data_IF_077623029056
#
_entry.id   IF_077623029056
#
_cell.length_a   1.000
_cell.length_b   1.000
_cell.length_c   1.000
_cell.angle_alpha   90.00
_cell.angle_beta   90.00
_cell.angle_gamma   90.00
#
_symmetry.space_group_name_H-M   'P 1'
#
loop_
_entity.id
_entity.type
_entity.pdbx_description
1 polymer ?
#
# COMPACT_ATOMS: atom_id res chain seq x y z
N UNK A 1 -16.88 -31.16 -11.09
CA UNK A 1 -17.07 -29.57 -12.38
C UNK A 1 -18.10 -28.42 -11.38
N UNK A 2 -17.34 -27.09 -10.52
CA UNK A 2 -18.23 -26.38 -10.15
C UNK A 2 -18.72 -25.32 -10.97
N UNK A 3 -20.22 -24.99 -10.85
CA UNK A 3 -21.13 -24.40 -11.22
C UNK A 3 -20.45 -23.05 -11.34
N UNK A 4 -19.75 -22.66 -12.03
CA UNK A 4 -19.38 -21.18 -12.03
C UNK A 4 -20.67 -20.06 -12.38
N UNK A 5 -21.08 -19.70 -10.88
CA UNK A 5 -21.66 -18.86 -10.89
C UNK A 5 -22.03 -17.44 -11.63
N UNK A 6 -22.39 -17.30 -12.54
CA UNK A 6 -22.53 -16.48 -14.09
C UNK A 6 -22.46 -14.52 -13.01
N UNK A 7 -21.51 -13.92 -12.92
CA UNK A 7 -21.88 -13.03 -11.82
C UNK A 7 -22.52 -11.80 -12.91
N UNK A 8 -23.72 -11.37 -12.07
CA UNK A 8 -24.82 -10.59 -12.72
C UNK A 8 -24.94 -9.81 -11.38
N UNK A 9 -24.86 -8.54 -12.45
CA UNK A 9 -24.89 -7.08 -10.97
C UNK A 9 -26.55 -6.75 -11.25
N UNK A 10 -27.32 -7.34 -12.14
CA UNK A 10 -28.64 -7.42 -11.78
C UNK A 10 -29.39 -6.17 -12.35
N UNK A 11 -28.76 -5.09 -12.96
CA UNK A 11 -29.15 -3.18 -12.66
C UNK A 11 -28.41 -2.55 -11.56
N UNK A 12 -27.81 -3.37 -10.37
CA UNK A 12 -27.22 -2.34 -9.33
C UNK A 12 -25.86 -0.96 -9.35
N UNK A 13 -26.52 -0.68 -8.96
CA UNK A 13 -25.23 0.92 -8.77
C UNK A 13 -23.97 0.09 -8.17
N UNK A 14 -23.01 0.00 -9.12
CA UNK A 14 -21.56 -0.99 -8.19
C UNK A 14 -20.47 0.53 -7.99
N UNK A 15 -20.43 0.70 -7.07
CA UNK A 15 -19.18 1.71 -6.83
C UNK A 15 -17.67 1.39 -7.01
N UNK A 16 -16.60 2.11 -7.61
CA UNK A 16 -15.55 2.11 -7.39
C UNK A 16 -14.77 2.90 -6.78
N UNK A 17 -13.86 2.68 -6.09
CA UNK A 17 -13.04 3.98 -5.82
C UNK A 17 -11.74 4.08 -5.99
N UNK A 18 -11.98 2.78 -6.97
CA UNK A 18 -10.48 2.92 -7.52
C UNK A 18 -9.86 3.82 -8.72
N UNK A 19 -8.42 4.29 -8.44
CA UNK A 19 -8.50 5.62 -9.50
C UNK A 19 -7.61 4.63 -10.87
N UNK A 20 -6.72 4.17 -11.00
CA UNK A 20 -5.80 3.63 -11.57
C UNK A 20 -6.81 2.58 -13.20
N UNK A 21 -7.87 1.98 -12.24
CA UNK A 21 -8.27 0.94 -13.31
C UNK A 21 -10.16 1.77 -13.64
N UNK A 22 -9.89 2.86 -12.97
CA UNK A 22 -11.67 3.69 -13.09
C UNK A 22 -12.27 2.97 -14.26
N UNK A 23 -11.49 3.30 -15.51
CA UNK A 23 -12.04 2.60 -16.81
C UNK A 23 -12.69 1.15 -17.12
N UNK A 24 -11.47 0.56 -16.47
CA UNK A 24 -11.33 -0.87 -16.98
C UNK A 24 -12.28 -1.78 -16.15
N UNK A 25 -13.03 -0.99 -14.97
CA UNK A 25 -13.77 -1.69 -13.52
C UNK A 25 -15.00 -1.02 -14.05
N UNK A 26 -15.03 0.06 -14.52
CA UNK A 26 -16.66 0.66 -15.02
C UNK A 26 -17.07 -0.29 -16.09
N UNK A 27 -16.19 -0.73 -17.19
CA UNK A 27 -16.12 -1.60 -18.25
C UNK A 27 -16.47 -2.95 -18.09
N UNK A 28 -16.26 -3.31 -16.65
CA UNK A 28 -16.54 -4.80 -16.13
C UNK A 28 -18.02 -5.17 -15.23
N UNK A 29 -17.79 -3.76 -14.48
CA UNK A 29 -19.28 -3.41 -13.98
C UNK A 29 -20.60 -3.43 -15.16
N UNK A 30 -20.58 -2.63 -16.14
CA UNK A 30 -21.48 -2.57 -17.17
C UNK A 30 -21.83 -3.89 -17.72
N UNK A 31 -20.50 -4.67 -18.21
CA UNK A 31 -20.28 -5.79 -18.63
C UNK A 31 -20.71 -6.68 -18.24
N UNK A 32 -21.52 -6.84 -16.61
CA UNK A 32 -22.31 -7.88 -15.93
C UNK A 32 -23.30 -7.42 -15.31
N UNK A 33 -23.58 -6.47 -16.30
CA UNK A 33 -24.97 -5.82 -16.22
C UNK A 33 -25.23 -4.61 -15.15
N UNK A 34 -24.33 -3.81 -14.46
CA UNK A 34 -24.45 -3.27 -13.24
C UNK A 34 -24.16 -1.82 -14.34
N UNK A 35 -24.17 -0.48 -13.21
CA UNK A 35 -24.15 0.64 -13.30
C UNK A 35 -23.02 1.04 -12.41
N UNK A 36 -21.96 1.56 -13.25
CA UNK A 36 -20.86 2.25 -12.43
C UNK A 36 -20.62 3.14 -11.62
N UNK A 37 -20.47 3.74 -10.37
CA UNK A 37 -20.29 5.01 -10.16
C UNK A 37 -19.04 5.02 -9.76
N UNK A 38 -18.10 5.93 -10.74
CA UNK A 38 -17.06 5.97 -10.08
C UNK A 38 -16.32 7.19 -9.23
N UNK A 39 -15.91 6.74 -8.14
CA UNK A 39 -15.56 8.21 -7.23
C UNK A 39 -14.02 7.90 -6.69
N UNK A 40 -13.36 8.14 -7.70
CA UNK A 40 -11.78 8.54 -7.26
C UNK A 40 -11.62 8.89 -5.79
N UNK A 41 -10.88 8.45 -4.77
CA UNK A 41 -10.77 8.87 -3.40
C UNK A 41 -8.78 8.76 -2.91
N UNK A 42 -8.57 8.25 -4.14
CA UNK A 42 -6.62 8.73 -3.99
C UNK A 42 -6.36 9.17 -5.08
N UNK A 43 -5.71 10.04 -4.56
CA UNK A 43 -4.85 10.88 -5.90
C UNK A 43 -3.28 10.50 -5.60
N UNK A 44 -2.75 10.27 -6.97
CA UNK A 44 -1.45 10.38 -6.92
C UNK A 44 -0.50 11.00 -6.55
N UNK A 45 0.01 11.77 -5.81
CA UNK A 45 0.85 12.73 -5.03
C UNK A 45 2.20 12.61 -5.92
N UNK A 46 2.69 13.69 -6.88
CA UNK A 46 3.61 13.44 -7.29
C UNK A 46 4.78 13.55 -7.10
N UNK A 47 5.78 12.56 -7.21
CA UNK A 47 7.17 11.89 -6.87
C UNK A 47 8.07 12.69 -6.55
N UNK A 48 7.70 14.09 -6.88
CA UNK A 48 8.73 15.07 -7.04
C UNK A 48 9.27 15.78 -5.61
N UNK A 49 8.55 15.57 -5.24
CA UNK A 49 8.97 16.42 -3.68
C UNK A 49 9.09 15.47 -2.18
N UNK A 50 9.36 14.20 -2.34
CA UNK A 50 9.58 13.24 -1.18
C UNK A 50 11.05 13.36 -0.44
N UNK A 51 11.08 14.80 -0.15
CA UNK A 51 12.28 14.85 1.30
C UNK A 51 13.00 14.05 1.76
N UNK A 52 12.26 13.33 2.75
CA UNK A 52 12.82 11.85 2.95
C UNK A 52 13.79 11.04 2.26
N UNK A 53 12.80 10.57 1.03
CA UNK A 53 13.65 10.08 0.17
C UNK A 53 15.31 10.60 -0.43
N UNK A 54 15.06 12.01 -0.62
CA UNK A 54 16.56 12.72 -1.08
C UNK A 54 17.35 12.69 0.17
N UNK A 55 16.75 13.06 1.84
CA UNK A 55 17.66 12.58 2.85
C UNK A 55 17.73 11.32 2.71
N UNK A 56 17.34 10.47 2.69
CA UNK A 56 17.50 8.56 2.76
C UNK A 56 18.97 8.91 1.62
N UNK A 57 18.60 8.94 0.34
CA UNK A 57 19.63 9.25 -0.99
C UNK A 57 21.07 9.48 -0.34
N UNK A 58 20.99 10.72 -0.12
CA UNK A 58 21.86 11.45 0.87
C UNK A 58 22.69 10.62 2.10
N UNK A 59 22.07 9.96 2.70
CA UNK A 59 22.56 9.35 4.15
C UNK A 59 23.82 8.15 3.22
N UNK A 60 22.42 7.35 2.32
CA UNK A 60 23.17 6.25 1.53
C UNK A 60 24.52 6.79 1.10
N UNK A 61 24.54 7.34 0.03
CA UNK A 61 25.57 8.02 -0.38
C UNK A 61 26.66 8.41 0.06
N UNK A 62 26.49 8.81 1.30
CA UNK A 62 27.57 9.19 2.67
C UNK A 62 27.94 7.85 3.58
N UNK A 63 27.56 6.71 3.08
CA UNK A 63 27.61 5.85 4.16
C UNK A 63 26.87 5.46 5.54
N UNK A 64 26.04 6.07 5.74
CA UNK A 64 25.22 6.34 6.53
C UNK A 64 24.10 5.70 6.92
N UNK A 65 24.10 4.91 6.63
CA UNK A 65 22.96 3.51 6.33
C UNK A 65 23.75 2.18 6.33
N UNK A 66 23.49 1.38 7.37
CA UNK A 66 24.15 0.00 7.32
C UNK A 66 23.58 -0.96 7.13
N UNK A 67 22.05 -0.91 7.37
CA UNK A 67 20.54 -1.80 7.34
C UNK A 67 19.60 -1.30 6.13
N UNK A 68 19.17 -1.73 5.72
CA UNK A 68 18.26 -1.18 4.67
C UNK A 68 17.15 -2.43 4.29
N UNK A 69 15.86 -1.90 5.34
CA UNK A 69 14.81 -3.11 5.52
C UNK A 69 13.45 -2.87 4.47
N UNK A 70 13.66 -3.79 3.30
CA UNK A 70 12.62 -3.77 2.23
C UNK A 70 11.26 -4.38 2.43
N UNK A 71 10.24 -4.07 2.74
CA UNK A 71 9.03 -4.07 3.06
C UNK A 71 8.33 -4.62 2.29
N UNK A 72 8.41 -3.96 1.16
CA UNK A 72 7.39 -4.55 -0.46
C UNK A 72 7.74 -4.34 -1.49
N UNK A 73 7.36 -4.94 -2.42
CA UNK A 73 8.06 -5.11 -4.10
C UNK A 73 8.05 -3.99 -5.05
N UNK A 74 6.88 -3.53 -4.88
CA UNK A 74 6.51 -2.14 -5.07
C UNK A 74 7.11 -0.48 -4.32
N UNK A 75 6.98 -0.70 -2.96
CA UNK A 75 7.95 0.38 -2.47
C UNK A 75 9.42 0.35 -2.28
N UNK A 76 10.05 -0.65 -2.98
CA UNK A 76 11.50 -1.13 -3.26
C UNK A 76 11.76 -0.50 -4.49
N UNK A 77 10.77 -0.89 -5.25
CA UNK A 77 11.35 -0.45 -7.15
C UNK A 77 10.83 1.13 -7.13
N UNK A 78 9.76 1.52 -6.51
CA UNK A 78 9.67 2.95 -6.27
C UNK A 78 10.83 3.95 -5.96
N UNK A 79 11.42 3.32 -4.49
CA UNK A 79 12.60 3.99 -3.70
C UNK A 79 13.87 4.02 -4.51
N UNK A 80 14.07 2.78 -5.62
CA UNK A 80 15.02 2.70 -6.91
C UNK A 80 15.23 3.49 -7.51
N UNK A 81 13.51 4.07 -8.40
CA UNK A 81 12.97 4.70 -8.88
C UNK A 81 13.71 6.18 -8.92
N UNK A 82 13.17 6.56 -7.60
CA UNK A 82 13.23 8.00 -6.90
C UNK A 82 15.15 7.89 -7.09
N UNK A 83 15.67 7.28 -6.33
CA UNK A 83 17.07 7.54 -6.42
C UNK A 83 18.14 7.68 -7.67
N UNK A 84 17.15 6.83 -8.82
CA UNK A 84 17.76 7.02 -10.35
C UNK A 84 17.35 8.60 -10.96
N UNK A 85 16.45 9.05 -10.37
CA UNK A 85 16.60 10.62 -10.79
C UNK A 85 17.44 11.54 -10.48
N UNK A 86 18.04 11.28 -9.26
CA UNK A 86 19.20 12.42 -8.50
C UNK A 86 20.41 11.47 -9.02
N UNK A 87 20.58 10.49 -8.63
CA UNK A 87 21.93 9.66 -8.85
C UNK A 87 22.28 9.12 -9.99
N UNK A 88 23.30 8.85 -10.78
CA UNK A 88 23.56 7.72 -11.37
C UNK A 88 23.51 6.19 -11.03
N UNK A 89 22.75 5.73 -11.74
CA UNK A 89 21.86 3.83 -11.08
C UNK A 89 23.39 3.25 -10.77
N UNK A 90 24.84 2.78 -11.16
CA UNK A 90 25.60 2.56 -11.18
C UNK A 90 26.48 2.78 -9.39
N UNK A 91 26.43 4.10 -9.15
CA UNK A 91 26.96 4.96 -7.90
C UNK A 91 25.77 4.53 -6.66
N UNK A 92 24.65 4.32 -6.89
CA UNK A 92 23.44 4.29 -6.03
C UNK A 92 23.86 2.55 -5.84
N UNK A 93 23.94 1.78 -7.02
CA UNK A 93 24.41 0.07 -6.76
C UNK A 93 25.58 0.22 -5.62
N UNK A 94 26.43 0.73 -5.96
CA UNK A 94 27.74 0.27 -5.15
C UNK A 94 27.62 0.64 -3.71
N UNK A 95 26.52 2.12 -3.29
CA UNK A 95 26.42 2.36 -2.26
C UNK A 95 25.37 1.23 -1.90
N UNK A 96 24.46 0.73 -2.03
CA UNK A 96 23.48 -0.44 -1.60
C UNK A 96 24.35 -1.77 -1.36
N UNK A 97 25.33 -1.91 -2.42
CA UNK A 97 25.87 -3.21 -2.06
C UNK A 97 27.18 -3.24 -0.62
N UNK A 98 27.35 -1.59 0.11
CA UNK A 98 27.67 -1.55 1.02
C UNK A 98 27.06 -2.19 2.43
N UNK A 99 25.72 -1.63 2.17
CA UNK A 99 24.51 -2.17 3.48
C UNK A 99 24.12 -3.33 3.12
N UNK A 100 23.84 -3.84 4.64
CA UNK A 100 22.92 -5.39 4.72
C UNK A 100 21.60 -5.04 4.14
N UNK A 101 21.20 -5.45 3.45
CA UNK A 101 20.14 -5.50 2.62
C UNK A 101 18.93 -6.51 3.04
N UNK A 102 17.71 -6.24 3.78
CA UNK A 102 16.63 -7.24 3.91
C UNK A 102 15.11 -7.39 3.64
N UNK A 103 15.07 -8.19 3.03
CA UNK A 103 14.17 -8.34 2.23
C UNK A 103 12.85 -9.37 2.86
N UNK A 104 11.55 -8.50 3.27
CA UNK A 104 10.77 -9.15 4.39
C UNK A 104 9.57 -10.39 3.75
N UNK A 105 10.51 -10.89 2.02
CA UNK A 105 9.32 -11.74 1.04
C UNK A 105 9.96 -11.36 0.42
N UNK A 106 8.89 -12.51 -0.36
CA UNK A 106 9.52 -13.07 -2.16
C UNK A 106 9.26 -11.52 -2.52
N UNK A 107 8.46 -10.59 -2.54
CA UNK A 107 7.76 -9.27 -3.68
C UNK A 107 9.18 -8.44 -3.41
N UNK A 108 9.82 -7.64 -1.87
CA UNK A 108 11.56 -7.21 -2.25
C UNK A 108 11.79 -7.57 -2.84
N UNK A 109 12.21 -9.17 -2.82
CA UNK A 109 13.44 -10.18 -3.51
C UNK A 109 13.23 -9.77 -4.74
N UNK A 110 11.91 -10.46 -5.43
CA UNK A 110 11.94 -9.65 -7.21
C UNK A 110 11.91 -8.67 -7.43
N UNK A 111 12.08 -7.65 -6.60
CA UNK A 111 12.45 -5.97 -7.12
C UNK A 111 13.94 -6.02 -6.79
N UNK A 112 14.51 -6.67 -5.55
CA UNK A 112 16.11 -6.17 -5.77
C UNK A 112 16.36 -7.12 -6.89
N UNK A 113 15.71 -7.90 -7.36
CA UNK A 113 16.49 -9.36 -8.49
C UNK A 113 16.65 -8.17 -9.77
N UNK A 114 15.41 -8.00 -9.88
CA UNK A 114 15.29 -6.77 -11.31
C UNK A 114 16.22 -5.32 -10.99
N UNK A 115 16.08 -4.86 -9.91
CA UNK A 115 17.58 -4.07 -10.26
C UNK A 115 19.06 -4.92 -10.28
N UNK A 116 19.03 -6.15 -10.03
CA UNK A 116 20.58 -6.47 -10.57
C UNK A 116 21.10 -6.98 -9.03
N UNK A 117 20.32 -6.42 -7.54
CA UNK A 117 20.79 -7.16 -6.09
C UNK A 117 20.15 -7.73 -6.15
N UNK A 118 20.82 -8.53 -4.94
CA UNK A 118 20.52 -9.68 -3.95
C UNK A 118 19.60 -9.32 -2.54
N UNK A 119 19.37 -9.80 -1.74
CA UNK A 119 18.90 -9.57 -0.17
C UNK A 119 20.44 -10.18 -0.08
N UNK A 120 20.80 -9.65 1.15
CA UNK A 120 21.80 -10.00 2.21
C UNK A 120 20.92 -10.93 2.70
N UNK A 121 20.00 -10.89 3.65
CA UNK A 121 18.55 -11.78 4.38
C UNK A 121 17.29 -11.94 3.70
N UNK A 122 16.72 -12.94 3.96
CA UNK A 122 15.08 -12.90 3.08
C UNK A 122 14.60 -13.70 4.49
N UNK A 123 13.76 -12.62 4.66
CA UNK A 123 12.28 -13.21 5.68
C UNK A 123 12.02 -14.48 5.66
N UNK A 124 12.05 -15.73 6.53
CA UNK A 124 10.86 -16.51 5.83
C UNK A 124 9.62 -16.15 6.30
N UNK A 125 9.03 -17.04 5.43
CA UNK A 125 7.15 -17.64 5.93
C UNK A 125 6.82 -17.52 7.67
N UNK A 126 5.63 -16.94 7.82
CA UNK A 126 5.12 -16.12 7.49
C UNK A 126 5.33 -14.87 7.37
N UNK A 127 6.23 -14.57 6.71
CA UNK A 127 6.36 -12.93 6.64
C UNK A 127 6.22 -11.39 6.95
N UNK A 128 6.07 -11.94 8.32
CA UNK A 128 5.81 -10.91 9.51
C UNK A 128 6.62 -10.16 9.91
N UNK A 129 6.77 -8.61 10.77
CA UNK A 129 7.19 -8.13 10.86
C UNK A 129 7.95 -8.65 12.34
N UNK A 130 7.32 -9.41 12.89
CA UNK A 130 7.61 -10.43 14.19
C UNK A 130 8.69 -11.03 13.34
N UNK A 131 8.80 -12.03 12.17
CA UNK A 131 9.80 -12.74 11.63
C UNK A 131 11.00 -12.17 11.69
N UNK A 132 10.56 -11.27 10.70
CA UNK A 132 11.50 -10.04 10.34
C UNK A 132 12.77 -9.72 11.76
N UNK A 133 12.11 -9.30 12.90
CA UNK A 133 12.77 -8.83 14.08
C UNK A 133 13.55 -10.23 14.55
N UNK A 134 13.03 -11.61 14.65
CA UNK A 134 13.32 -12.86 14.40
C UNK A 134 14.64 -13.06 14.10
N UNK A 135 14.45 -12.90 12.75
CA UNK A 135 15.63 -13.07 11.67
C UNK A 135 16.49 -12.08 11.66
N UNK A 136 16.65 -10.79 12.46
CA UNK A 136 17.34 -10.10 12.26
C UNK A 136 18.28 -9.99 13.92
N UNK A 137 17.41 -10.48 15.09
CA UNK A 137 18.25 -11.13 15.87
C UNK A 137 19.02 -12.01 15.91
N UNK A 138 18.45 -13.39 15.37
CA UNK A 138 19.15 -14.46 15.06
C UNK A 138 20.41 -14.24 13.91
N UNK A 139 20.42 -13.37 13.02
CA UNK A 139 21.62 -12.95 11.82
C UNK A 139 22.25 -11.83 11.51
N UNK A 140 21.38 -10.68 12.28
CA UNK A 140 22.39 -9.43 12.06
C UNK A 140 21.86 -8.70 13.55
N UNK A 141 21.92 -8.72 14.41
CA UNK A 141 21.46 -7.61 15.68
C UNK A 141 22.37 -6.28 15.12
N UNK A 142 21.09 -5.70 15.58
CA UNK A 142 21.00 -4.22 15.36
C UNK A 142 21.70 -3.16 16.24
N UNK A 143 21.57 -3.41 17.12
CA UNK A 143 22.38 -2.82 17.48
C UNK A 143 24.01 -1.89 17.39
N UNK A 144 23.12 -0.65 17.54
CA UNK A 144 24.14 1.12 17.22
C UNK A 144 24.13 0.83 15.66
N UNK A 145 23.41 -0.15 15.15
CA UNK A 145 23.04 0.12 13.97
C UNK A 145 22.35 1.19 13.05
N UNK A 146 22.61 2.09 11.96
CA UNK A 146 21.69 2.85 10.89
C UNK A 146 21.21 1.95 10.29
N UNK A 147 19.83 1.52 10.57
CA UNK A 147 18.84 1.28 9.89
C UNK A 147 17.66 2.16 9.27
N UNK A 148 17.71 2.03 8.48
CA UNK A 148 16.52 2.39 7.12
C UNK A 148 15.61 1.24 7.06
N UNK A 149 14.40 2.00 7.09
CA UNK A 149 12.90 0.92 6.56
C UNK A 149 11.87 1.64 5.41
N UNK A 150 12.44 1.24 4.51
CA UNK A 150 11.66 1.50 3.23
C UNK A 150 9.72 0.75 3.82
N UNK A 151 9.03 2.08 3.95
CA UNK A 151 7.65 1.78 4.35
C UNK A 151 7.04 2.34 2.84
N UNK A 152 5.79 2.18 2.83
CA UNK A 152 4.29 2.19 1.81
C UNK A 152 3.37 2.05 2.35
N UNK A 153 2.56 3.28 2.05
CA UNK A 153 0.92 3.60 2.57
C UNK A 153 1.42 3.55 4.04
N UNK A 154 1.34 3.12 4.70
CA UNK A 154 0.93 3.21 6.50
C UNK A 154 2.02 2.28 7.24
N UNK A 155 2.51 3.19 8.22
CA UNK A 155 3.63 3.17 8.79
C UNK A 155 3.42 1.97 10.24
N UNK A 156 4.36 1.01 10.55
CA UNK A 156 4.31 -0.06 11.01
C UNK A 156 4.99 0.08 12.63
N UNK A 157 4.08 1.25 13.35
CA UNK A 157 5.31 1.83 14.27
C UNK A 157 5.59 0.94 15.52
N UNK A 158 4.72 -0.71 15.50
CA UNK A 158 5.59 -1.32 16.23
C UNK A 158 6.96 -2.03 15.50
N UNK A 159 7.12 -2.30 14.61
CA UNK A 159 8.73 -2.86 13.66
C UNK A 159 9.29 -1.48 14.31
N UNK A 160 8.85 -0.28 13.95
CA UNK A 160 9.88 0.93 14.01
C UNK A 160 10.39 0.61 16.03
N UNK A 161 9.47 0.56 16.53
CA UNK A 161 9.73 0.68 18.49
C UNK A 161 10.90 -0.55 18.47
N UNK A 162 10.25 -1.68 17.97
CA UNK A 162 10.70 -3.08 17.97
C UNK A 162 12.26 -2.99 18.19
N UNK A 163 13.01 -2.42 16.86
CA UNK A 163 14.07 -1.89 15.83
C UNK A 163 14.91 -1.08 17.35
N UNK A 164 14.17 0.08 17.35
CA UNK A 164 15.51 1.19 18.52
C UNK A 164 15.06 0.67 19.78
N UNK A 165 14.09 -0.41 19.95
CA UNK A 165 14.33 -0.81 21.81
C UNK A 165 15.50 -2.09 21.86
N UNK A 166 16.09 -2.25 20.64
CA UNK A 166 17.03 -3.03 19.91
C UNK A 166 18.18 -2.05 20.00
N UNK A 167 18.28 -1.21 19.94
CA UNK A 167 19.29 0.23 19.70
C UNK A 167 19.68 0.41 18.28
N UNK A 168 18.92 0.29 17.43
CA UNK A 168 19.20 0.73 16.22
C UNK A 168 18.68 1.97 16.34
N UNK A 169 19.57 2.91 15.33
CA UNK A 169 19.10 4.36 15.10
C UNK A 169 17.92 4.16 13.76
N UNK A 170 16.58 4.27 13.78
CA UNK A 170 16.05 3.87 12.91
C UNK A 170 15.71 5.28 12.19
N UNK A 171 15.52 4.87 10.62
CA UNK A 171 15.39 6.16 9.61
C UNK A 171 14.39 5.66 8.63
N UNK A 172 13.01 6.13 9.30
CA UNK A 172 11.81 5.70 8.62
C UNK A 172 12.27 5.93 6.86
N UNK A 173 11.65 5.06 5.91
CA UNK A 173 11.60 5.79 4.49
C UNK A 173 10.09 5.26 3.69
N UNK A 174 9.08 5.92 4.13
CA UNK A 174 8.10 6.20 3.53
C UNK A 174 8.14 6.73 2.04
N UNK A 175 7.88 5.77 1.25
CA UNK A 175 7.53 5.61 0.05
C UNK A 175 6.04 6.16 -0.35
N UNK A 176 5.43 7.33 -0.31
CA UNK A 176 4.07 7.70 -0.58
C UNK A 176 4.13 8.11 -2.25
N UNK A 177 2.90 6.61 -2.69
CA UNK A 177 1.80 7.07 -3.57
C UNK A 177 0.35 6.90 -2.92
N UNK A 178 -0.15 7.52 -3.17
CA UNK A 178 -1.40 7.68 -2.78
C UNK A 178 -1.68 9.23 -1.38
N UNK A 179 -2.54 10.38 -1.78
CA UNK A 179 -3.11 11.00 -0.36
C UNK A 179 -4.32 10.78 -1.05
N UNK A 180 -5.67 11.20 0.13
CA UNK A 180 -6.54 11.55 0.11
C UNK A 180 -6.56 12.74 -0.98
N UNK A 181 -7.51 12.98 -1.65
CA UNK A 181 -7.59 14.30 -2.43
C UNK A 181 -7.80 15.52 -1.31
N UNK A 182 -7.16 16.26 -1.21
CA UNK A 182 -7.13 17.47 -0.24
C UNK A 182 -9.02 18.25 -0.68
N UNK A 183 -9.31 17.98 -1.90
CA UNK A 183 -10.55 18.59 -1.54
C UNK A 183 -11.49 16.60 -1.31
N UNK A 184 -12.46 16.85 -0.04
CA UNK A 184 -13.49 15.98 0.51
C UNK A 184 -14.76 15.75 -0.70
N UNK A 185 -14.93 16.96 -1.14
CA UNK A 185 -16.12 16.92 -1.71
C UNK A 185 -16.56 16.36 -2.61
N UNK A 186 -15.97 15.76 -4.10
CA UNK A 186 -16.14 14.95 -4.17
C UNK A 186 -16.46 13.75 -4.12
N UNK A 187 -15.70 13.31 -2.74
CA UNK A 187 -16.08 11.99 -2.17
C UNK A 187 -17.07 12.20 -1.25
N UNK A 188 -17.64 13.36 -0.83
CA UNK A 188 -18.87 13.72 0.20
C UNK A 188 -19.88 13.28 -0.81
N UNK A 189 -19.70 14.36 -1.90
CA UNK A 189 -20.90 13.92 -3.23
C UNK A 189 -21.56 12.79 -3.59
N UNK A 190 -19.99 12.13 -3.66
CA UNK A 190 -20.40 10.83 -4.34
C UNK A 190 -20.85 9.68 -3.09
N UNK A 191 -20.94 10.13 -1.68
CA UNK A 191 -21.44 9.52 -0.60
C UNK A 191 -22.70 9.19 -0.64
N UNK A 192 -23.03 11.02 -0.78
CA UNK A 192 -24.59 11.38 -0.59
C UNK A 192 -25.46 10.75 -1.70
N UNK A 193 -24.40 10.69 -3.01
CA UNK A 193 -25.28 9.82 -3.75
C UNK A 193 -25.17 7.95 -3.75
N UNK A 194 -24.81 7.61 -3.18
CA UNK A 194 -24.68 6.50 -3.13
C UNK A 194 -25.44 6.53 -1.64
N UNK A 195 -25.56 7.16 -0.68
CA UNK A 195 -26.75 7.05 0.46
C UNK A 195 -27.80 7.28 0.10
N UNK A 196 -28.10 8.49 -1.01
CA UNK A 196 -29.48 8.79 -1.57
C UNK A 196 -29.98 7.28 -2.35
N UNK A 197 -28.83 6.91 -3.21
CA UNK A 197 -29.24 5.77 -4.02
C UNK A 197 -29.54 4.40 -3.24
N UNK A 198 -29.12 4.30 -2.07
CA UNK A 198 -29.59 3.59 -0.99
C UNK A 198 -30.64 2.97 -0.13
N UNK A 199 -31.39 4.48 -0.64
CA UNK A 199 -32.88 4.22 -0.29
C UNK A 199 -33.62 3.52 -1.44
N UNK A 200 -32.92 2.67 -2.21
CA UNK A 200 -33.78 2.47 -3.72
C UNK A 200 -32.65 1.28 -4.33
N UNK A 201 -31.43 0.95 -3.89
CA UNK A 201 -31.21 0.01 -4.44
C UNK A 201 -29.89 -0.57 -3.65
N UNK A 202 -28.79 -1.66 -2.98
CA UNK A 202 -27.96 -2.28 -2.83
C UNK A 202 -26.68 -1.59 -3.71
N UNK A 203 -26.33 -1.31 -3.14
CA UNK A 203 -24.40 -0.83 -3.42
C UNK A 203 -23.54 -2.01 -3.10
N UNK A 204 -22.84 -2.59 -3.89
CA UNK A 204 -21.46 -2.99 -4.05
C UNK A 204 -20.07 -2.00 -4.43
N UNK A 205 -19.33 -2.45 -3.45
CA UNK A 205 -17.81 -1.64 -2.85
C UNK A 205 -17.35 -2.65 -3.35
N UNK A 206 -16.02 -2.31 -4.77
CA UNK A 206 -15.49 -3.21 -4.54
C UNK A 206 -13.77 -2.60 -3.98
N UNK A 207 -12.99 -2.84 -3.22
CA UNK A 207 -11.60 -2.16 -2.48
C UNK A 207 -10.64 -3.51 -2.79
N UNK A 208 -9.28 -3.32 -3.11
CA UNK A 208 -8.20 -4.00 -2.57
C UNK A 208 -7.82 -3.09 -1.24
N UNK A 209 -8.22 -4.00 0.06
CA UNK A 209 -7.95 -3.61 1.41
C UNK A 209 -6.95 -1.76 1.88
N UNK A 210 -8.53 -0.98 1.20
CA UNK A 210 -7.83 0.39 1.43
C UNK A 210 -8.33 1.01 2.77
N UNK A 211 -7.52 0.65 3.64
CA UNK A 211 -8.25 1.62 4.86
C UNK A 211 -8.67 2.88 4.76
N UNK A 212 -7.55 3.72 3.64
CA UNK A 212 -8.02 5.22 3.65
C UNK A 212 -9.87 5.60 3.38
N UNK A 213 -10.36 4.52 2.09
CA UNK A 213 -11.53 4.04 1.90
C UNK A 213 -12.28 3.76 3.20
N UNK A 214 -12.21 3.25 3.47
CA UNK A 214 -13.14 2.70 4.95
C UNK A 214 -12.94 4.06 6.44
N UNK A 215 -11.54 4.30 6.27
CA UNK A 215 -11.41 5.81 7.54
C UNK A 215 -12.79 6.87 6.53
N UNK A 216 -12.38 7.16 5.19
CA UNK A 216 -13.25 8.09 4.92
C UNK A 216 -14.98 7.59 4.60
N UNK A 217 -14.73 6.77 4.52
CA UNK A 217 -16.43 5.83 5.25
C UNK A 217 -17.28 5.82 6.10
N UNK A 218 -16.40 5.94 7.19
CA UNK A 218 -16.77 5.69 8.34
C UNK A 218 -17.02 6.97 9.05
N UNK A 219 -16.14 7.84 8.59
CA UNK A 219 -16.16 9.41 9.18
C UNK A 219 -17.14 10.29 8.25
N UNK A 220 -18.08 9.64 7.28
CA UNK A 220 -18.68 10.20 6.65
C UNK A 220 -20.12 9.46 6.77
N UNK A 221 -20.70 8.20 7.18
CA UNK A 221 -21.59 7.77 6.99
C UNK A 221 -22.26 7.78 8.40
N UNK A 222 -23.36 8.09 8.47
CA UNK A 222 -24.22 8.15 9.69
C UNK A 222 -24.36 6.58 10.37
N UNK A 223 -23.95 6.14 11.38
CA UNK A 223 -23.88 4.54 12.29
C UNK A 223 -25.19 3.89 11.93
N UNK A 224 -25.99 4.94 12.30
CA UNK A 224 -27.34 4.83 12.21
C UNK A 224 -28.28 4.30 11.44
N UNK A 225 -27.89 4.29 10.01
CA UNK A 225 -28.97 4.33 8.64
C UNK A 225 -28.06 3.60 8.56
N UNK A 226 -27.17 2.89 8.08
CA UNK A 226 -26.77 1.73 7.17
C UNK A 226 -26.27 0.64 8.20
N UNK A 227 -26.30 -0.28 7.27
CA UNK A 227 -25.96 -1.64 7.52
C UNK A 227 -24.68 -1.72 6.21
N UNK A 228 -23.09 -2.25 6.46
CA UNK A 228 -22.20 -2.30 6.34
C UNK A 228 -22.01 -4.18 6.31
N UNK A 229 -21.69 -4.92 5.09
CA UNK A 229 -21.34 -6.16 5.25
C UNK A 229 -19.85 -6.00 4.28
N UNK A 230 -19.37 -7.31 4.82
CA UNK A 230 -18.17 -7.35 4.01
C UNK A 230 -18.19 -8.96 4.06
N UNK A 231 -17.54 -9.19 2.21
CA UNK A 231 -17.14 -10.66 2.12
C UNK A 231 -15.57 -10.36 1.25
N UNK A 232 -15.42 -11.74 1.33
CA UNK A 232 -13.91 -11.86 0.96
C UNK A 232 -14.22 -12.44 -0.82
N UNK A 233 -13.80 -11.87 -1.40
CA UNK A 233 -13.65 -12.75 -2.94
C UNK A 233 -11.79 -12.82 -3.33
N UNK A 234 -11.70 -14.02 -2.69
CA UNK A 234 -9.78 -13.53 -3.09
C UNK A 234 -9.43 -13.42 -1.76
N UNK A 235 -8.38 -12.31 -2.43
CA UNK A 235 -7.09 -11.15 -2.01
C UNK A 235 -7.90 -10.46 -2.05
N UNK A 236 -9.10 -10.22 -2.47
CA UNK A 236 -9.55 -9.06 -2.70
C UNK A 236 -11.48 -8.46 -1.90
N UNK A 237 -11.26 -7.58 -1.20
CA UNK A 237 -12.51 -7.38 -0.22
C UNK A 237 -13.87 -6.64 -0.75
N UNK A 238 -14.85 -7.62 -1.04
CA UNK A 238 -16.17 -7.02 -1.22
C UNK A 238 -17.36 -6.20 -0.19
N UNK A 239 -17.29 -5.15 -0.26
CA UNK A 239 -18.32 -4.43 0.67
C UNK A 239 -19.41 -4.43 0.44
N UNK A 240 -20.37 -4.59 0.58
CA UNK A 240 -21.83 -4.15 0.38
C UNK A 240 -22.02 -3.25 1.48
N UNK A 241 -22.60 -2.13 1.30
CA UNK A 241 -23.66 -0.95 1.99
C UNK A 241 -25.42 -0.92 1.62
N UNK A 242 -25.98 -1.33 2.47
CA UNK A 242 -27.09 -1.40 2.25
C UNK A 242 -28.20 -0.33 3.63
N UNK A 243 -29.23 -0.19 3.57
CA UNK A 243 -29.70 0.60 4.79
C UNK A 243 -30.45 -0.28 5.82
N UNK A 244 -30.31 -0.06 6.76
CA UNK A 244 -31.23 -0.70 7.69
C UNK A 244 -32.55 -1.25 7.46
#
# INVERSE_FOLDING_TARGET
>A
MSEMVKVDFQGLTVATFESRMATEISRLIERYGGRPLVAPVLREIPLGDNSIVHEFGARLMAGRIDLLILLTGIGATTLFDLLKTRYPWPTVLTALQRCTIVARGPKPVAALKAAGLQATLTVPEPNTWIDLISTLDKHRPVKELRVAVQEYGISNPDLLRALEQRGAEVFPVPIYKWALLEDLAPIRHALDEIMAAVRSTPITLLTRKNLAVWTALAKTADPQSVRISTRFIEDDSLVTISHR
#
